data_IF_114797664084
#
_entry.id   IF_114797664084
#
_cell.length_a   1.000
_cell.length_b   1.000
_cell.length_c   1.000
_cell.angle_alpha   90.00
_cell.angle_beta   90.00
_cell.angle_gamma   90.00
#
_symmetry.space_group_name_H-M   'P 1'
#
loop_
_entity.id
_entity.type
_entity.pdbx_description
1 polymer ?
#
# COMPACT_ATOMS: atom_id res chain seq x y z
N UNK A 1 25.66 33.37 19.89
CA UNK A 1 25.75 33.65 18.94
C UNK A 1 23.93 33.64 17.80
N UNK A 2 23.43 34.78 18.05
CA UNK A 2 21.99 34.88 17.86
C UNK A 2 21.92 34.56 16.68
N UNK A 3 21.08 33.25 16.12
CA UNK A 3 21.16 33.02 14.75
C UNK A 3 20.49 33.65 13.73
N UNK A 4 21.65 33.77 13.17
CA UNK A 4 21.37 34.65 11.74
C UNK A 4 20.44 33.91 10.49
N UNK A 5 19.56 34.65 10.54
CA UNK A 5 18.71 34.14 9.51
C UNK A 5 18.91 34.36 7.93
N UNK A 6 19.52 32.89 7.37
CA UNK A 6 19.82 33.58 5.68
C UNK A 6 18.95 33.49 4.81
N UNK A 7 19.06 34.05 3.63
CA UNK A 7 18.31 33.82 2.64
C UNK A 7 19.12 34.32 1.15
N UNK A 8 18.80 33.00 0.41
CA UNK A 8 19.11 32.82 -1.28
C UNK A 8 18.27 33.25 -1.91
N UNK A 9 18.44 33.81 -3.57
CA UNK A 9 17.29 33.81 -4.63
C UNK A 9 18.54 33.14 -5.37
N UNK A 10 18.02 31.76 -5.96
CA UNK A 10 18.66 30.70 -7.17
C UNK A 10 17.81 31.19 -8.55
N UNK A 11 18.47 30.82 -9.58
CA UNK A 11 18.21 30.88 -10.61
C UNK A 11 17.35 29.59 -11.06
N UNK A 12 17.75 28.50 -10.36
CA UNK A 12 16.54 27.08 -10.48
C UNK A 12 16.50 26.78 -9.06
N UNK A 13 15.47 25.30 -9.32
CA UNK A 13 15.26 24.71 -8.42
C UNK A 13 16.03 23.29 -7.92
N UNK A 14 16.93 23.63 -9.53
CA UNK A 14 18.31 22.51 -9.50
C UNK A 14 19.55 23.14 -8.38
N UNK A 15 19.30 24.78 -8.73
CA UNK A 15 20.23 25.22 -7.49
C UNK A 15 20.09 25.44 -6.50
N UNK A 16 18.53 25.69 -6.27
CA UNK A 16 18.47 25.83 -4.79
C UNK A 16 18.27 24.23 -4.03
N UNK A 17 17.79 23.11 -4.76
CA UNK A 17 18.05 21.80 -4.16
C UNK A 17 19.81 21.29 -4.05
N UNK A 18 20.02 21.69 -5.10
CA UNK A 18 21.95 21.67 -4.69
C UNK A 18 22.71 22.64 -3.31
N UNK A 19 22.25 23.80 -3.32
CA UNK A 19 22.41 24.82 -2.22
C UNK A 19 21.86 23.86 -0.88
N UNK A 20 21.13 23.45 -0.45
CA UNK A 20 20.14 22.93 0.23
C UNK A 20 21.17 21.65 0.82
N UNK A 21 21.18 20.82 -0.17
CA UNK A 21 22.49 19.76 -0.27
C UNK A 21 23.66 19.86 0.26
N UNK A 22 24.48 21.06 -0.24
CA UNK A 22 25.55 21.69 0.35
C UNK A 22 25.50 21.81 1.29
N UNK A 23 24.32 22.55 2.31
CA UNK A 23 24.24 23.40 3.71
C UNK A 23 24.25 22.16 4.29
N UNK A 24 23.14 21.05 4.65
CA UNK A 24 23.26 20.21 5.22
C UNK A 24 24.71 19.13 5.47
N UNK A 25 25.08 18.74 4.05
CA UNK A 25 26.65 17.78 4.47
C UNK A 25 27.48 18.77 5.13
N UNK A 26 27.83 20.39 4.68
CA UNK A 26 28.44 20.77 5.63
C UNK A 26 28.17 20.81 7.35
N UNK A 27 26.96 21.09 7.64
CA UNK A 27 26.30 21.07 8.97
C UNK A 27 26.79 19.56 9.61
N UNK A 28 26.79 18.55 8.60
CA UNK A 28 27.17 17.18 9.26
C UNK A 28 28.34 16.88 9.04
N UNK A 29 28.95 17.06 8.39
CA UNK A 29 30.87 16.95 8.57
C UNK A 29 31.83 18.08 8.81
N UNK A 30 31.25 19.32 9.27
CA UNK A 30 31.66 20.17 9.81
C UNK A 30 31.28 20.84 10.72
N UNK A 31 30.21 20.50 10.95
CA UNK A 31 29.87 20.43 12.79
C UNK A 31 29.08 19.92 13.62
N UNK A 32 29.49 18.56 13.36
CA UNK A 32 28.70 16.85 13.85
C UNK A 32 27.36 16.96 14.06
N UNK A 33 26.66 17.85 12.90
CA UNK A 33 25.36 17.99 13.22
C UNK A 33 24.87 16.44 12.67
N UNK A 34 23.92 15.98 13.53
CA UNK A 34 22.89 14.12 13.12
C UNK A 34 22.01 15.04 12.09
N UNK A 35 21.84 14.05 11.36
CA UNK A 35 21.14 13.83 10.28
C UNK A 35 19.63 14.37 10.84
N UNK A 36 19.07 13.54 11.88
CA UNK A 36 17.71 13.80 12.60
C UNK A 36 17.60 15.02 13.13
N UNK A 37 19.00 16.03 12.84
CA UNK A 37 18.10 16.99 13.93
C UNK A 37 18.28 18.24 12.59
N UNK A 38 18.56 17.76 11.49
CA UNK A 38 18.09 18.94 10.46
C UNK A 38 16.97 18.50 9.41
N UNK A 39 15.92 19.28 9.15
CA UNK A 39 14.80 19.21 8.32
C UNK A 39 14.94 19.92 7.14
N UNK A 40 14.16 20.25 6.33
CA UNK A 40 13.97 20.68 4.80
C UNK A 40 12.81 20.86 4.81
N UNK A 41 11.59 22.16 4.89
CA UNK A 41 10.29 22.31 4.69
C UNK A 41 9.82 23.07 3.08
N UNK A 42 9.35 22.78 2.30
CA UNK A 42 8.58 22.87 1.64
C UNK A 42 7.35 23.14 1.41
N UNK A 43 6.84 24.07 0.40
CA UNK A 43 5.39 24.16 -0.11
C UNK A 43 4.28 23.56 -0.09
N UNK A 44 4.72 22.27 -1.00
CA UNK A 44 4.00 21.45 -1.39
C UNK A 44 4.47 19.91 -1.70
N UNK A 45 3.71 18.81 -1.29
CA UNK A 45 4.06 17.61 -2.01
C UNK A 45 4.73 17.73 -3.12
N UNK A 46 4.80 18.06 -4.01
CA UNK A 46 5.87 18.46 -5.65
C UNK A 46 7.21 18.73 -5.28
N UNK A 47 7.43 19.73 -4.68
CA UNK A 47 8.72 20.28 -4.53
C UNK A 47 9.23 19.10 -3.01
N UNK A 48 8.44 18.78 -2.24
CA UNK A 48 9.07 17.71 -1.44
C UNK A 48 9.76 16.58 -2.19
N UNK A 49 8.92 15.61 -3.24
CA UNK A 49 9.40 15.01 -4.10
C UNK A 49 10.38 15.50 -5.04
N UNK A 50 10.53 16.46 -5.86
CA UNK A 50 11.83 17.14 -5.94
C UNK A 50 12.75 17.01 -5.08
N UNK A 51 12.93 17.77 -4.03
CA UNK A 51 13.92 17.60 -3.58
C UNK A 51 14.75 16.55 -2.60
N UNK A 52 13.57 15.66 -2.49
CA UNK A 52 14.20 14.37 -2.32
C UNK A 52 14.98 13.71 -3.22
N UNK A 53 14.37 13.63 -4.60
CA UNK A 53 15.18 13.34 -5.86
C UNK A 53 16.74 13.56 -5.79
N UNK A 54 16.38 15.49 -5.67
CA UNK A 54 17.94 15.48 -5.51
C UNK A 54 18.90 15.57 -4.35
N UNK A 55 18.43 15.78 -3.21
CA UNK A 55 19.26 15.37 -1.82
C UNK A 55 19.71 13.91 -2.15
N UNK A 56 18.88 13.34 -2.16
CA UNK A 56 19.27 11.58 -2.78
C UNK A 56 20.62 11.33 -3.75
N UNK A 57 20.39 11.98 -4.88
CA UNK A 57 21.10 12.10 -5.91
C UNK A 57 22.39 13.09 -5.49
N UNK A 58 22.64 13.83 -4.34
CA UNK A 58 23.48 13.89 -3.89
C UNK A 58 24.49 13.30 -2.57
N UNK A 59 23.64 12.23 -2.18
CA UNK A 59 23.87 11.25 -1.11
C UNK A 59 23.90 11.80 0.41
N UNK A 60 22.59 12.97 0.11
CA UNK A 60 22.06 13.20 1.52
C UNK A 60 21.13 12.18 1.98
N UNK A 61 21.30 11.38 3.33
CA UNK A 61 19.98 10.74 3.70
C UNK A 61 18.47 11.84 3.84
N UNK A 62 17.51 11.17 3.28
CA UNK A 62 16.14 11.83 3.32
C UNK A 62 15.36 11.05 3.61
N UNK A 63 14.87 11.35 5.30
CA UNK A 63 13.52 10.80 4.92
C UNK A 63 12.47 11.54 4.61
N UNK A 64 11.17 11.47 4.07
CA UNK A 64 10.85 11.88 4.48
C UNK A 64 9.13 11.93 5.08
N UNK A 65 8.79 12.67 5.87
CA UNK A 65 7.56 12.42 7.12
C UNK A 65 6.40 12.73 6.35
N UNK A 66 5.23 11.95 6.25
CA UNK A 66 4.61 11.70 5.59
C UNK A 66 4.50 11.48 4.25
N UNK A 67 3.71 11.29 3.48
CA UNK A 67 3.79 10.82 2.01
C UNK A 67 3.26 12.31 1.28
N UNK A 68 3.46 12.86 -0.04
CA UNK A 68 3.12 13.33 -0.99
C UNK A 68 1.63 13.30 -1.65
N UNK A 69 1.14 12.02 -1.74
CA UNK A 69 0.15 11.52 -2.23
C UNK A 69 -1.32 11.65 -1.20
N UNK A 70 -2.36 12.44 -1.78
CA UNK A 70 -3.21 11.62 -0.81
C UNK A 70 -3.50 10.21 -0.43
N UNK A 71 -4.40 9.56 0.83
CA UNK A 71 -4.28 8.79 1.42
C UNK A 71 -4.66 7.42 0.54
N UNK A 72 -5.60 8.13 -0.61
CA UNK A 72 -6.36 6.91 -1.49
C UNK A 72 -5.84 6.43 -2.39
N UNK A 73 -4.37 7.48 -2.69
CA UNK A 73 -3.97 7.33 -3.96
C UNK A 73 -2.64 6.74 -3.21
N UNK A 74 -2.17 5.98 -2.45
CA UNK A 74 -0.87 5.40 -1.62
C UNK A 74 -0.81 3.74 -2.07
N UNK A 75 0.22 3.72 -2.88
CA UNK A 75 0.51 2.22 -3.57
C UNK A 75 0.31 0.97 -2.38
N UNK A 76 0.23 1.26 -1.11
CA UNK A 76 0.18 0.28 0.08
C UNK A 76 -1.55 0.49 0.34
N UNK A 77 -1.72 1.58 0.54
CA UNK A 77 -3.54 1.60 0.86
C UNK A 77 -4.74 1.14 -0.12
N UNK A 78 -4.35 1.94 -1.39
CA UNK A 78 -5.11 1.64 -2.27
C UNK A 78 -5.93 0.12 -2.79
N UNK A 79 -4.87 -0.69 -2.40
CA UNK A 79 -5.67 -2.35 -2.55
C UNK A 79 -6.44 -2.54 -1.19
N UNK A 80 -6.43 -2.01 0.18
CA UNK A 80 -7.32 -2.34 1.30
C UNK A 80 -8.91 -1.17 0.88
N UNK A 81 -8.23 -0.41 0.18
CA UNK A 81 -9.57 0.15 0.16
C UNK A 81 -10.34 -0.63 -0.92
N UNK A 82 -9.67 -0.61 -2.26
CA UNK A 82 -10.56 -1.82 -3.13
C UNK A 82 -10.89 -2.89 -2.56
N UNK A 83 -10.28 -3.55 -2.08
CA UNK A 83 -10.79 -5.21 -1.06
C UNK A 83 -11.99 -4.66 -0.49
N UNK A 84 -12.01 -2.94 0.41
CA UNK A 84 -13.18 -2.84 1.61
C UNK A 84 -14.43 -2.64 0.55
N UNK A 85 -13.98 -1.94 -0.73
CA UNK A 85 -15.24 -1.56 -1.87
C UNK A 85 -15.38 -2.78 -2.29
N UNK A 86 -15.02 -3.64 -2.28
CA UNK A 86 -15.16 -5.01 -2.96
C UNK A 86 -16.15 -5.89 -2.00
N UNK A 87 -15.78 -5.63 -0.76
CA UNK A 87 -16.85 -6.53 0.05
C UNK A 87 -18.16 -5.83 1.05
N UNK A 88 -18.06 -4.22 0.54
CA UNK A 88 -19.47 -3.47 0.83
C UNK A 88 -19.97 -3.61 -0.41
N UNK A 89 -19.50 -3.99 -1.69
CA UNK A 89 -20.35 -4.26 -3.09
C UNK A 89 -21.20 -5.04 -2.96
N UNK A 90 -21.14 -6.62 -2.13
CA UNK A 90 -21.90 -7.51 -1.79
C UNK A 90 -21.72 -8.83 -2.33
N UNK A 91 -22.22 -9.18 -3.26
CA UNK A 91 -21.76 -10.41 -3.34
C UNK A 91 -20.89 -11.07 -4.13
N UNK A 92 -19.60 -11.77 -3.52
CA UNK A 92 -18.53 -12.03 -4.60
C UNK A 92 -18.86 -12.47 -5.90
N UNK A 93 -19.79 -12.88 -6.07
CA UNK A 93 -19.46 -13.44 -7.80
C UNK A 93 -19.78 -12.50 -9.04
N UNK A 94 -20.37 -10.56 -8.34
CA UNK A 94 -20.00 -9.60 -8.68
C UNK A 94 -18.98 -8.70 -9.00
N UNK A 95 -17.53 -9.73 -8.74
CA UNK A 95 -16.73 -8.55 -8.77
C UNK A 95 -16.10 -8.55 -9.87
N UNK A 96 -15.83 -7.37 -10.67
CA UNK A 96 -15.09 -7.47 -11.38
C UNK A 96 -13.91 -7.86 -12.04
N UNK A 97 -13.88 -8.24 -13.41
CA UNK A 97 -12.32 -8.71 -13.62
C UNK A 97 -11.43 -8.08 -12.96
N UNK A 98 -11.39 -6.75 -13.59
CA UNK A 98 -10.31 -6.10 -13.23
C UNK A 98 -9.57 -5.73 -12.23
N UNK A 99 -11.18 -4.92 -11.08
CA UNK A 99 -10.62 -5.12 -9.55
C UNK A 99 -9.63 -6.36 -9.07
N UNK A 100 -10.57 -7.79 -9.57
CA UNK A 100 -9.92 -9.23 -9.19
C UNK A 100 -8.40 -9.01 -9.64
N UNK A 101 -7.90 -8.14 -11.12
CA UNK A 101 -6.30 -8.50 -11.34
C UNK A 101 -5.75 -7.52 -10.53
N UNK A 102 -6.34 -6.28 -10.39
CA UNK A 102 -5.70 -5.34 -9.32
C UNK A 102 -5.56 -5.65 -8.09
N UNK A 103 -5.90 -6.40 -7.20
CA UNK A 103 -6.33 -7.24 -6.09
C UNK A 103 -4.81 -8.30 -6.21
N UNK A 104 -4.97 -9.06 -6.99
CA UNK A 104 -3.32 -9.88 -7.01
C UNK A 104 -2.36 -9.75 -7.79
N UNK A 105 -2.53 -8.36 -8.61
CA UNK A 105 -1.41 -7.76 -8.73
C UNK A 105 -0.69 -6.49 -7.69
N UNK A 106 -1.01 -6.06 -7.16
CA UNK A 106 -1.05 -5.57 -5.54
C UNK A 106 -0.16 -5.80 -4.88
N UNK A 107 0.64 -5.17 -3.88
CA UNK A 107 1.09 -5.87 -2.47
C UNK A 107 0.69 -6.67 -1.89
N UNK A 108 -0.66 -6.42 -2.20
CA UNK A 108 -1.68 -8.16 -0.99
C UNK A 108 -1.20 -8.93 -1.90
N UNK A 109 -1.69 -9.21 -3.10
CA UNK A 109 -1.09 -10.53 -3.87
C UNK A 109 0.11 -10.72 -4.52
N UNK A 110 1.09 -9.73 -4.88
CA UNK A 110 2.29 -9.69 -4.90
C UNK A 110 2.05 -10.26 -6.48
N UNK A 111 1.66 -10.61 -7.39
CA UNK A 111 1.47 -11.58 -8.93
C UNK A 111 1.96 -10.34 -9.49
N UNK A 112 3.25 -10.31 -10.11
CA UNK A 112 3.63 -9.44 -11.46
C UNK A 112 2.65 -10.39 -12.93
N UNK A 113 3.39 -9.87 -14.19
CA UNK A 113 2.48 -9.95 -15.04
C UNK A 113 2.41 -11.42 -15.61
N UNK A 114 3.42 -12.22 -15.51
CA UNK A 114 3.71 -13.50 -15.53
C UNK A 114 2.94 -14.53 -14.61
N UNK A 115 2.87 -14.12 -13.47
CA UNK A 115 2.31 -14.52 -12.24
C UNK A 115 0.38 -14.46 -12.63
N UNK A 116 0.42 -13.56 -12.86
CA UNK A 116 -1.10 -13.50 -13.24
C UNK A 116 -1.76 -14.48 -14.88
N UNK A 117 -0.41 -14.48 -15.62
CA UNK A 117 -0.58 -15.83 -16.89
C UNK A 117 -0.29 -16.81 -16.87
N UNK A 118 0.34 -17.15 -15.19
CA UNK A 118 0.32 -18.43 -14.89
C UNK A 118 -0.75 -19.05 -14.29
N UNK A 119 -1.33 -17.97 -13.47
CA UNK A 119 -2.38 -18.34 -12.34
C UNK A 119 -3.36 -18.61 -13.99
N UNK A 120 -3.53 -17.55 -14.50
CA UNK A 120 -4.63 -18.32 -15.58
C UNK A 120 -4.78 -19.18 -16.06
N UNK A 121 -3.67 -19.72 -16.53
CA UNK A 121 -3.29 -20.85 -17.50
C UNK A 121 -4.22 -22.14 -16.86
N UNK A 122 -3.88 -22.14 -15.12
CA UNK A 122 -3.33 -22.97 -14.60
C UNK A 122 -5.08 -23.34 -14.02
N UNK A 123 -5.56 -22.55 -13.73
CA UNK A 123 -6.94 -22.57 -13.50
C UNK A 123 -8.14 -23.40 -15.53
N UNK A 124 -7.34 -22.84 -16.26
CA UNK A 124 -8.06 -23.24 -17.27
C UNK A 124 -7.89 -24.33 -17.45
N UNK A 125 -6.52 -24.91 -17.16
CA UNK A 125 -6.46 -26.43 -17.45
C UNK A 125 -7.24 -27.28 -16.22
N UNK A 126 -6.95 -26.61 -15.11
CA UNK A 126 -8.07 -27.63 -14.23
C UNK A 126 -9.87 -27.25 -14.69
N UNK A 127 -10.07 -25.84 -15.25
CA UNK A 127 -11.44 -26.04 -15.83
C UNK A 127 -11.94 -27.15 -17.02
N UNK A 128 -10.78 -27.17 -17.72
CA UNK A 128 -10.66 -27.99 -19.47
C UNK A 128 -11.05 -29.46 -18.84
N UNK A 129 -9.58 -29.69 -17.64
CA UNK A 129 -10.20 -31.12 -16.83
C UNK A 129 -10.87 -32.16 -16.53
N UNK A 130 -11.93 -30.99 -15.87
CA UNK A 130 -13.39 -31.44 -15.28
C UNK A 130 -14.21 -31.03 -16.30
N UNK A 131 -13.87 -31.58 -17.80
CA UNK A 131 -15.26 -30.95 -18.64
C UNK A 131 -15.51 -29.96 -19.00
N UNK A 132 -15.10 -28.63 -18.10
CA UNK A 132 -15.97 -27.39 -18.03
C UNK A 132 -15.37 -26.67 -19.18
N UNK A 133 -15.67 -24.72 -20.17
CA UNK A 133 -15.35 -24.49 -20.48
C UNK A 133 -15.51 -22.77 -20.59
N UNK A 134 -15.88 -22.49 -18.53
CA UNK A 134 -15.08 -20.81 -18.95
C UNK A 134 -14.32 -20.20 -19.04
N UNK A 135 -14.54 -18.68 -19.15
CA UNK A 135 -13.37 -17.67 -19.64
C UNK A 135 -12.60 -17.95 -18.39
N UNK A 136 -11.28 -17.43 -18.47
CA UNK A 136 -10.25 -17.57 -17.75
C UNK A 136 -10.68 -16.10 -16.25
N UNK A 137 -11.65 -15.08 -17.02
CA UNK A 137 -11.96 -14.11 -16.30
C UNK A 137 -12.95 -14.76 -15.09
N UNK A 138 -13.54 -15.04 -15.47
CA UNK A 138 -14.97 -15.69 -14.58
C UNK A 138 -13.83 -16.65 -13.75
N UNK A 139 -13.26 -17.39 -14.05
CA UNK A 139 -12.40 -18.31 -13.20
C UNK A 139 -11.49 -17.82 -12.22
N UNK A 140 -11.32 -16.72 -12.73
CA UNK A 140 -10.14 -15.50 -11.29
C UNK A 140 -11.17 -14.45 -9.99
N UNK A 141 -12.23 -14.64 -10.65
CA UNK A 141 -13.30 -13.80 -10.01
C UNK A 141 -13.83 -15.11 -9.10
N UNK A 142 -13.89 -15.98 -9.21
CA UNK A 142 -14.18 -17.60 -8.88
C UNK A 142 -13.16 -17.56 -7.64
N UNK A 143 -11.97 -17.76 -8.01
CA UNK A 143 -10.34 -18.41 -7.27
C UNK A 143 -10.36 -17.38 -5.80
N UNK A 144 -11.25 -16.08 -5.97
CA UNK A 144 -11.00 -14.89 -5.47
C UNK A 144 -12.33 -15.00 -4.35
N UNK A 145 -13.65 -16.13 -4.35
CA UNK A 145 -14.42 -15.79 -3.66
C UNK A 145 -14.49 -16.86 -2.78
N UNK A 146 -13.48 -17.77 -2.26
CA UNK A 146 -13.45 -19.35 -1.82
C UNK A 146 -11.86 -19.33 -1.83
N UNK A 147 -11.45 -18.98 -0.47
CA UNK A 147 -9.86 -19.36 -0.35
C UNK A 147 -9.58 -20.92 -0.05
N UNK A 148 -10.61 -21.46 0.15
CA UNK A 148 -10.31 -23.22 0.01
C UNK A 148 -9.87 -23.93 -1.90
N UNK A 149 -10.83 -23.24 -2.41
CA UNK A 149 -10.73 -23.27 -3.76
C UNK A 149 -9.16 -23.02 -4.10
N UNK A 150 -8.44 -21.30 -3.35
CA UNK A 150 -7.21 -20.74 -3.93
C UNK A 150 -5.72 -21.53 -3.44
N UNK A 151 -6.33 -22.37 -1.94
CA UNK A 151 -5.24 -23.53 -1.97
C UNK A 151 -4.70 -24.65 -2.75
N UNK A 152 -5.91 -25.14 -3.75
CA UNK A 152 -5.59 -26.21 -4.96
C UNK A 152 -4.89 -25.74 -5.97
N UNK A 153 -4.25 -24.79 -6.17
CA UNK A 153 -3.75 -23.61 -7.51
C UNK A 153 -1.82 -24.54 -7.04
N UNK A 154 -1.64 -24.32 -8.32
CA UNK A 154 0.54 -24.22 -7.58
C UNK A 154 0.75 -23.46 -7.02
N UNK A 155 1.57 -24.16 -6.30
CA UNK A 155 2.65 -23.37 -5.17
C UNK A 155 3.32 -21.58 -5.64
N UNK A 156 3.72 -22.01 -6.77
CA UNK A 156 4.10 -21.07 -7.45
C UNK A 156 2.86 -19.36 -7.68
N UNK A 157 1.76 -19.58 -8.00
CA UNK A 157 1.14 -18.78 -7.80
C UNK A 157 0.04 -18.58 -6.50
N UNK A 158 -0.23 -19.80 -6.12
CA UNK A 158 -0.86 -20.28 -4.84
C UNK A 158 -0.99 -19.10 -3.64
N UNK A 159 0.24 -18.50 -3.21
CA UNK A 159 0.48 -17.83 -1.93
C UNK A 159 -0.24 -16.63 -2.49
N UNK A 160 -0.27 -16.05 -3.26
CA UNK A 160 -1.12 -14.98 -3.92
C UNK A 160 -2.09 -14.48 -3.23
N UNK A 161 -2.46 -15.42 -4.58
CA UNK A 161 -4.40 -15.66 -4.81
C UNK A 161 -5.19 -16.05 -3.69
N UNK A 162 -4.47 -16.99 -2.39
CA UNK A 162 -5.21 -17.60 -0.81
C UNK A 162 -4.98 -16.07 -0.27
N UNK A 163 -3.67 -15.06 -0.30
CA UNK A 163 -3.56 -14.21 0.40
C UNK A 163 -5.14 -12.68 0.72
N UNK A 164 -5.17 -12.92 -1.09
CA UNK A 164 -6.20 -12.19 -1.19
C UNK A 164 -7.52 -12.76 -1.61
N UNK A 165 -7.77 -14.04 -1.83
CA UNK A 165 -9.15 -14.23 -1.37
C UNK A 165 -9.87 -14.54 0.13
N UNK A 166 -8.49 -14.74 0.92
CA UNK A 166 -8.26 -15.33 2.93
C UNK A 166 -9.18 -13.51 3.22
N UNK A 167 -8.12 -12.39 3.00
CA UNK A 167 -8.22 -11.06 3.08
C UNK A 167 -10.38 -11.02 2.92
N UNK A 168 -10.56 -10.90 1.73
CA UNK A 168 -11.75 -10.72 1.29
C UNK A 168 -12.62 -11.78 2.00
N UNK A 169 -12.54 -13.10 2.46
CA UNK A 169 -13.83 -13.85 2.66
C UNK A 169 -12.99 -13.06 4.71
N UNK A 170 -12.53 -12.60 5.14
CA UNK A 170 -12.52 -12.04 6.06
C UNK A 170 -13.57 -11.01 6.10
N UNK A 171 -13.28 -10.06 5.23
CA UNK A 171 -13.82 -8.67 5.29
C UNK A 171 -15.36 -9.14 5.47
N UNK A 172 -15.92 -9.89 4.34
CA UNK A 172 -17.23 -10.25 4.28
C UNK A 172 -17.87 -11.35 5.20
N UNK A 173 -16.76 -11.99 6.28
CA UNK A 173 -17.26 -12.02 7.48
C UNK A 173 -17.55 -11.37 8.72
N UNK A 174 -16.65 -10.51 8.31
CA UNK A 174 -16.78 -9.33 9.50
C UNK A 174 -18.30 -8.50 9.18
N UNK A 175 -18.36 -8.07 7.92
CA UNK A 175 -19.23 -6.98 7.77
C UNK A 175 -20.76 -7.85 8.15
N UNK A 176 -21.08 -8.99 7.73
CA UNK A 176 -22.55 -9.56 8.32
C UNK A 176 -22.44 -10.05 9.95
N UNK A 177 -21.54 -9.48 10.81
CA UNK A 177 -21.62 -9.68 12.22
C UNK A 177 -22.11 -7.85 12.75
N UNK A 178 -22.88 -8.64 13.37
CA UNK A 178 -24.02 -7.48 14.24
C UNK A 178 -22.95 -6.51 14.97
N UNK A 179 -23.24 -4.50 14.40
CA UNK A 179 -21.87 -3.86 15.04
C UNK A 179 -20.82 -3.85 14.17
N UNK A 180 -20.69 -4.37 12.90
CA UNK A 180 -19.56 -4.15 12.06
C UNK A 180 -19.34 -2.61 11.77
N UNK A 181 -17.85 -2.02 12.23
CA UNK A 181 -17.83 -0.80 11.53
C UNK A 181 -16.89 -0.88 10.35
N UNK A 182 -16.48 0.44 9.50
CA UNK A 182 -15.11 0.23 9.03
C UNK A 182 -14.41 -0.33 9.26
N UNK A 183 -13.47 0.14 10.68
CA UNK A 183 -12.22 -0.21 11.61
C UNK A 183 -12.68 -1.45 11.81
N UNK A 184 -13.16 -2.25 11.86
CA UNK A 184 -13.23 -3.64 11.82
C UNK A 184 -13.00 -4.37 10.69
N UNK A 185 -14.01 -3.78 9.67
CA UNK A 185 -13.43 -4.33 8.51
C UNK A 185 -12.51 -4.35 7.67
N UNK A 186 -11.86 -3.23 7.84
CA UNK A 186 -11.01 -3.04 7.42
C UNK A 186 -9.88 -3.75 8.41
N UNK A 187 -9.36 -3.92 9.43
CA UNK A 187 -8.75 -4.92 9.92
C UNK A 187 -8.97 -6.13 9.62
N UNK A 188 -10.17 -6.53 9.70
CA UNK A 188 -10.20 -8.41 9.20
C UNK A 188 -9.60 -8.24 7.59
N UNK A 189 -9.97 -7.36 6.68
CA UNK A 189 -8.95 -7.63 5.56
C UNK A 189 -7.54 -7.24 5.51
N UNK A 190 -7.17 -6.48 6.28
CA UNK A 190 -5.15 -6.57 6.84
C UNK A 190 -5.00 -8.13 7.25
N UNK A 191 -5.86 -8.37 8.20
CA UNK A 191 -5.17 -9.63 8.89
C UNK A 191 -5.60 -10.60 7.80
N UNK A 192 -6.52 -10.98 6.71
CA UNK A 192 -6.51 -12.25 6.16
C UNK A 192 -5.55 -11.95 5.00
N UNK A 193 -5.19 -11.05 4.96
CA UNK A 193 -3.97 -10.96 3.39
C UNK A 193 -2.37 -10.67 3.86
N UNK A 194 -1.90 -10.95 5.84
CA UNK A 194 -1.53 -11.21 6.08
C UNK A 194 0.33 -10.92 5.58
N UNK A 195 0.52 -9.77 5.17
CA UNK A 195 1.34 -9.08 4.69
C UNK A 195 2.46 -8.20 5.84
N UNK A 196 1.88 -7.94 6.67
CA UNK A 196 2.40 -7.50 7.94
C UNK A 196 3.71 -7.94 8.26
N UNK A 197 3.35 -8.64 9.00
CA UNK A 197 5.22 -9.19 8.90
C UNK A 197 5.98 -9.59 8.35
N UNK A 198 5.84 -9.86 7.04
CA UNK A 198 6.82 -9.82 5.89
C UNK A 198 7.27 -8.31 5.28
N UNK A 199 6.04 -7.09 5.54
CA UNK A 199 6.79 -5.74 5.34
C UNK A 199 7.64 -5.54 6.56
N UNK A 200 7.54 -5.68 7.70
CA UNK A 200 8.01 -5.59 8.77
C UNK A 200 9.54 -5.87 9.01
N UNK A 201 9.88 -7.57 8.73
CA UNK A 201 10.60 -7.78 8.13
C UNK A 201 11.81 -6.92 7.58
N UNK A 202 11.01 -7.07 6.47
CA UNK A 202 11.73 -6.01 5.06
C UNK A 202 12.19 -4.75 5.66
N UNK A 203 11.41 -4.13 6.31
CA UNK A 203 11.15 -2.44 7.07
C UNK A 203 12.86 -2.67 8.01
N UNK A 204 13.04 -3.73 8.86
CA UNK A 204 13.75 -3.68 9.62
C UNK A 204 15.37 -4.01 9.05
N UNK A 205 15.19 -5.23 7.83
CA UNK A 205 16.56 -5.25 7.07
C UNK A 205 17.19 -3.80 6.55
N UNK A 206 16.69 -2.53 6.40
CA UNK A 206 17.24 -1.46 5.81
C UNK A 206 17.70 -1.54 4.57
N UNK A 207 18.15 -0.35 3.85
CA UNK A 207 18.16 -0.50 2.32
C UNK A 207 16.98 -0.02 1.83
N UNK A 208 17.29 0.29 0.11
CA UNK A 208 16.31 0.90 -0.55
C UNK A 208 14.71 0.32 -0.39
N UNK A 209 14.65 -1.10 -0.40
CA UNK A 209 13.50 -1.93 0.25
C UNK A 209 12.99 -1.92 1.20
N UNK A 210 13.78 -1.47 2.63
CA UNK A 210 13.49 -1.48 3.77
C UNK A 210 12.56 -0.20 3.98
N UNK A 211 13.58 0.94 3.47
CA UNK A 211 12.77 2.31 2.97
C UNK A 211 11.62 2.41 2.49
N UNK A 212 10.96 1.64 1.74
CA UNK A 212 9.93 1.34 0.92
C UNK A 212 8.70 0.92 1.54
N UNK A 213 9.18 -0.46 2.35
CA UNK A 213 8.25 -0.91 3.60
C UNK A 213 7.65 -0.17 4.45
N UNK A 214 8.96 0.49 5.02
CA UNK A 214 8.48 1.18 6.07
C UNK A 214 7.39 2.64 6.04
N UNK A 215 8.19 2.95 4.53
CA UNK A 215 6.97 3.93 4.17
C UNK A 215 5.70 3.60 3.94
N UNK A 216 5.59 2.28 3.53
CA UNK A 216 4.07 1.37 3.25
C UNK A 216 3.29 0.87 4.86
N UNK A 217 3.90 0.86 5.37
CA UNK A 217 3.57 0.33 6.87
C UNK A 217 2.81 1.61 7.65
N UNK A 218 3.44 2.88 7.27
CA UNK A 218 2.83 4.46 7.68
C UNK A 218 1.99 4.89 6.74
N UNK A 219 1.78 4.48 5.91
CA UNK A 219 0.38 4.85 4.89
C UNK A 219 -0.36 3.81 5.28
N UNK A 220 -0.22 2.03 6.03
CA UNK A 220 -1.39 1.62 6.33
C UNK A 220 -1.98 2.53 7.94
N UNK A 221 -0.75 2.85 8.38
CA UNK A 221 -1.19 3.20 9.97
C UNK A 221 -1.84 4.19 10.07
N UNK A 222 -1.69 5.01 9.15
CA UNK A 222 -2.13 6.41 8.88
C UNK A 222 -3.70 6.43 8.30
N UNK A 223 -4.11 5.27 7.67
CA UNK A 223 -5.46 5.13 7.01
C UNK A 223 -5.98 3.96 8.15
N UNK A 224 -5.57 3.49 9.13
CA UNK A 224 -6.16 3.04 10.62
C UNK A 224 -6.63 4.09 11.20
N UNK A 225 -5.81 4.96 11.16
CA UNK A 225 -5.97 6.09 12.14
C UNK A 225 -7.07 6.79 11.65
N UNK A 226 -7.06 7.30 10.55
CA UNK A 226 -8.22 7.84 9.78
C UNK A 226 -9.89 7.08 10.02
N UNK A 227 -9.77 5.61 9.96
CA UNK A 227 -10.90 4.92 10.02
C UNK A 227 -11.39 4.90 11.49
N UNK A 228 -10.30 5.03 12.40
CA UNK A 228 -10.58 5.39 13.80
C UNK A 228 -11.38 6.28 14.35
N UNK A 229 -10.82 7.54 13.59
CA UNK A 229 -11.43 8.87 13.71
C UNK A 229 -12.44 9.11 13.06
N UNK A 230 -12.95 8.81 11.82
CA UNK A 230 -14.21 8.38 11.54
C UNK A 230 -15.07 7.68 12.22
N UNK A 231 -15.12 6.36 12.87
CA UNK A 231 -15.74 5.87 13.62
C UNK A 231 -16.16 6.70 15.05
N UNK A 232 -15.05 7.40 15.89
CA UNK A 232 -15.65 7.98 16.49
C UNK A 232 -16.41 9.23 16.37
N UNK A 233 -16.39 10.01 15.33
CA UNK A 233 -17.03 11.02 15.08
C UNK A 233 -18.37 10.76 14.74
N UNK A 234 -18.77 9.35 13.93
CA UNK A 234 -19.64 8.61 13.50
C UNK A 234 -19.95 7.46 14.12
N UNK A 235 -20.23 6.89 15.23
CA UNK A 235 -19.93 5.85 16.08
C UNK A 235 -21.44 4.64 15.76
N UNK A 236 -22.40 5.15 15.13
CA UNK A 236 -23.89 4.38 14.35
C UNK A 236 -23.30 4.66 12.62
N UNK A 237 -22.22 4.96 12.12
CA UNK A 237 -22.19 5.32 10.79
C UNK A 237 -22.05 3.26 9.91
N UNK A 238 -23.03 2.80 9.17
CA UNK A 238 -22.42 1.74 8.36
C UNK A 238 -21.75 1.71 7.86
N UNK A 239 -20.71 0.53 7.91
CA UNK A 239 -18.85 0.44 6.83
C UNK A 239 -19.63 1.52 5.42
N UNK A 240 -20.63 1.20 4.77
CA UNK A 240 -20.92 1.77 3.58
C UNK A 240 -20.97 3.16 3.39
N UNK A 241 -21.05 4.34 4.40
CA UNK A 241 -20.54 5.59 4.45
C UNK A 241 -19.27 5.75 4.17
N UNK A 242 -18.61 5.27 3.80
CA UNK A 242 -16.89 5.36 3.71
C UNK A 242 -16.51 4.97 2.39
N UNK A 243 -17.25 4.55 1.49
CA UNK A 243 -17.57 4.39 -0.03
C UNK A 243 -17.76 5.86 -1.23
#
# INVERSE_FOLDING_TARGET
MGDAVRVALLPSAAQEAALVAQHLRRAHLHHDAPWDSMAVIARSGGQVATLRRALAAASVPVAVIGSDLALHQEPAVRPLLVALETVLGGDPAEIETDVAVTLLTSPLGGLDSIGLRRLRRALRAEELAGGGGRASDALLVEVLADPARAESLPGTVRRGVVRVARSLAAGRVEIARPGADVQTVLWSLWAGADVAEGWRRTALAGGAAGARADRDLDAVLTLFRAAETFVDRLPQAPPRAVA
#
